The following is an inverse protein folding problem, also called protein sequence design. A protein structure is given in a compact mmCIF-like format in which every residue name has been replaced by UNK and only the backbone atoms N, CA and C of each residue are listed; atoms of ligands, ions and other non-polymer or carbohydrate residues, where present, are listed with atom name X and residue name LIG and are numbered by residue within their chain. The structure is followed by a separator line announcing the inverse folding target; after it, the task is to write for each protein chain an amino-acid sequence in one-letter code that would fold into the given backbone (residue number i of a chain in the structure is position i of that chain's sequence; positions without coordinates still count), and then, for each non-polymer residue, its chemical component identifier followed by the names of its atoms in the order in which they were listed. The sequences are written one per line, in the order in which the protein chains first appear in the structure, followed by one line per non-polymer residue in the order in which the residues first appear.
data_IF_502942405265
#
_entry.id   IF_502942405265
#
_cell.length_a   1.000
_cell.length_b   1.000
_cell.length_c   1.000
_cell.angle_alpha   90.00
_cell.angle_beta   90.00
_cell.angle_gamma   90.00
#
_symmetry.space_group_name_H-M   'P 1'
#
loop_
_entity.id
_entity.type
_entity.pdbx_description
1 polymer ?
#
# COMPACT_ATOMS: atom_id res chain seq x y z
N UNK A 1 27.84 9.71 1.60
CA UNK A 1 27.09 10.45 0.67
C UNK A 1 25.80 9.37 0.46
N UNK A 2 25.18 10.00 1.45
CA UNK A 2 23.39 10.25 1.51
C UNK A 2 22.97 8.56 0.73
N UNK A 3 22.66 7.51 1.49
CA UNK A 3 21.63 6.55 1.28
C UNK A 3 20.30 7.43 1.25
N UNK A 4 20.02 8.02 0.39
CA UNK A 4 18.60 8.45 -0.16
C UNK A 4 17.77 7.28 -0.05
N UNK A 5 16.74 6.64 0.84
CA UNK A 5 16.28 5.46 1.29
C UNK A 5 15.27 5.73 0.29
N UNK A 6 15.28 4.69 -1.10
CA UNK A 6 14.22 4.42 -2.34
C UNK A 6 13.42 4.77 -1.39
N UNK A 7 12.45 6.19 -2.26
CA UNK A 7 10.61 5.74 -1.99
C UNK A 7 9.97 5.13 -2.51
N UNK A 8 9.12 4.50 -0.90
CA UNK A 8 8.46 3.64 -1.34
C UNK A 8 7.86 3.32 -2.89
N UNK A 9 7.40 3.98 -2.89
CA UNK A 9 6.57 4.32 -4.63
C UNK A 9 7.42 4.13 -5.87
N UNK A 10 8.75 4.59 -5.59
CA UNK A 10 10.19 4.69 -6.93
C UNK A 10 10.30 2.53 -6.56
N UNK A 11 10.03 2.09 -5.68
CA UNK A 11 9.91 0.73 -5.44
C UNK A 11 9.08 -0.18 -5.83
N UNK A 12 7.73 0.34 -5.68
CA UNK A 12 6.17 0.27 -6.99
C UNK A 12 6.46 0.21 -8.05
N UNK A 13 6.54 1.24 -8.34
CA UNK A 13 7.22 1.38 -9.93
C UNK A 13 8.04 0.36 -10.51
N UNK A 14 9.13 0.07 -9.92
CA UNK A 14 9.98 -0.63 -10.18
C UNK A 14 9.65 -2.73 -10.35
N UNK A 15 9.07 -2.54 -9.46
CA UNK A 15 8.26 -4.02 -8.83
C UNK A 15 6.95 -4.05 -9.69
N UNK A 16 5.97 -3.25 -10.16
CA UNK A 16 5.70 -3.75 -11.61
C UNK A 16 5.86 -3.33 -12.44
N UNK A 17 7.03 -2.66 -12.93
CA UNK A 17 8.04 -2.88 -14.14
C UNK A 17 8.04 -1.35 -14.53
N UNK A 18 6.73 -0.36 -14.43
CA UNK A 18 6.95 1.00 -14.45
C UNK A 18 6.41 1.50 -13.94
N UNK A 19 6.47 3.05 -13.52
CA UNK A 19 6.55 3.98 -13.09
C UNK A 19 4.61 4.49 -13.95
N UNK A 20 5.17 4.39 -15.37
CA UNK A 20 3.71 4.76 -16.36
C UNK A 20 2.57 3.60 -16.04
N UNK A 21 3.24 2.21 -16.22
CA UNK A 21 2.09 1.10 -15.89
C UNK A 21 1.85 1.16 -14.86
N UNK A 22 2.37 1.82 -13.91
CA UNK A 22 1.58 1.13 -12.23
C UNK A 22 0.45 2.38 -12.65
N UNK A 23 0.72 3.53 -12.70
CA UNK A 23 0.06 5.27 -12.69
C UNK A 23 -1.31 4.32 -14.16
N UNK A 24 -1.27 3.82 -15.02
CA UNK A 24 -2.14 3.03 -15.65
C UNK A 24 -3.27 2.78 -15.01
N UNK A 25 -2.55 1.80 -14.52
CA UNK A 25 -3.42 0.73 -13.60
C UNK A 25 -4.19 1.20 -12.47
N UNK A 26 -3.65 2.13 -12.17
CA UNK A 26 -4.32 2.79 -10.51
C UNK A 26 -5.26 4.08 -11.47
N UNK A 27 -5.48 3.95 -12.56
CA UNK A 27 -6.05 5.04 -13.29
C UNK A 27 -5.65 6.77 -12.60
N UNK A 28 -4.52 6.82 -12.89
CA UNK A 28 -3.81 8.12 -12.53
C UNK A 28 -2.68 8.55 -13.49
N UNK A 29 -2.72 9.81 -13.26
CA UNK A 29 -1.23 10.52 -14.49
C UNK A 29 -0.07 10.26 -13.54
N UNK A 30 1.11 9.68 -14.72
CA UNK A 30 2.42 9.82 -14.17
C UNK A 30 2.79 10.71 -13.33
N UNK A 31 2.34 11.80 -13.78
CA UNK A 31 2.06 13.12 -12.47
C UNK A 31 1.69 13.05 -11.25
N UNK A 32 0.55 12.47 -11.40
CA UNK A 32 0.26 12.04 -10.06
C UNK A 32 1.12 11.44 -8.69
N UNK A 33 1.69 10.32 -9.61
CA UNK A 33 2.86 9.52 -9.04
C UNK A 33 3.66 10.25 -8.77
N UNK A 34 4.53 11.41 -9.44
CA UNK A 34 5.52 12.19 -8.90
C UNK A 34 5.24 13.09 -8.15
N UNK A 35 4.41 14.02 -7.83
CA UNK A 35 3.81 14.90 -6.66
C UNK A 35 3.54 13.97 -5.54
N UNK A 36 3.04 12.59 -5.35
CA UNK A 36 2.75 11.94 -4.15
C UNK A 36 4.45 11.42 -3.71
N UNK A 37 5.46 12.37 -4.35
CA UNK A 37 6.60 11.59 -3.38
C UNK A 37 7.40 13.28 -2.81
N UNK A 38 6.38 14.27 -3.32
CA UNK A 38 6.93 15.23 -2.89
C UNK A 38 6.87 15.60 -1.52
N UNK A 39 7.63 15.91 -0.61
CA UNK A 39 7.71 16.09 0.75
C UNK A 39 6.43 17.06 1.45
N UNK A 40 5.83 16.35 2.29
CA UNK A 40 4.55 16.99 2.95
C UNK A 40 3.43 16.53 2.05
N UNK A 41 3.73 15.62 1.16
CA UNK A 41 2.86 14.87 0.50
C UNK A 41 2.65 13.33 0.60
N UNK A 42 1.95 12.38 -0.03
CA UNK A 42 1.76 11.30 0.59
C UNK A 42 0.91 10.46 -0.61
N UNK A 43 1.33 8.94 -0.55
CA UNK A 43 0.08 8.53 -1.56
C UNK A 43 -1.43 8.48 -0.89
N UNK A 44 -2.34 8.88 -1.72
CA UNK A 44 -4.09 8.88 -1.18
C UNK A 44 -4.16 7.46 -0.25
N UNK A 45 -4.14 7.30 0.39
CA UNK A 45 -4.85 6.03 0.91
C UNK A 45 -5.63 4.94 0.28
N UNK A 46 -6.73 5.43 -0.48
CA UNK A 46 -7.60 4.70 -1.70
C UNK A 46 -7.04 4.29 -2.47
N UNK A 47 -5.62 4.84 -2.61
CA UNK A 47 -4.71 3.59 -3.98
C UNK A 47 -3.76 2.80 -3.49
N UNK A 48 -3.37 3.04 -1.91
CA UNK A 48 -2.29 2.27 -1.13
C UNK A 48 -2.51 0.38 -1.24
N UNK A 49 -4.06 -0.03 -0.90
CA UNK A 49 -4.29 -1.27 -1.33
C UNK A 49 -4.20 -2.07 -2.42
N UNK A 50 -4.50 -0.97 -3.57
CA UNK A 50 -3.88 -1.52 -4.75
C UNK A 50 -2.70 -1.91 -5.44
N UNK A 51 -2.30 -0.36 -4.99
CA UNK A 51 -0.15 -0.75 -4.99
C UNK A 51 0.33 -1.80 -4.28
N UNK A 52 -0.33 -2.22 -3.31
CA UNK A 52 0.69 -3.32 -2.13
C UNK A 52 -0.22 -4.36 -2.76
N UNK A 53 -0.62 -4.81 -3.25
CA UNK A 53 -1.70 -5.71 -4.25
C UNK A 53 -0.80 -6.41 -5.54
N UNK A 54 -0.23 -5.22 -6.23
CA UNK A 54 0.30 -5.37 -7.04
C UNK A 54 1.93 -4.90 -7.28
N UNK A 55 2.22 -4.65 -6.10
CA UNK A 55 3.42 -4.76 -6.23
C UNK A 55 4.63 -5.11 -5.06
N UNK A 56 3.87 -5.72 -3.91
CA UNK A 56 4.03 -6.24 -2.56
C UNK A 56 4.61 -4.84 -1.18
N UNK A 57 4.52 -3.81 -1.87
CA UNK A 57 5.18 -2.46 -0.83
C UNK A 57 3.96 -2.28 -0.47
N UNK A 58 4.03 -2.06 0.89
CA UNK A 58 3.06 -2.34 2.10
C UNK A 58 2.47 -0.77 2.21
N UNK A 59 0.85 -0.99 2.49
CA UNK A 59 0.51 0.61 2.66
C UNK A 59 0.96 1.56 3.94
N UNK A 60 1.45 1.11 4.94
CA UNK A 60 2.39 1.58 6.05
C UNK A 60 3.61 2.22 5.23
N UNK A 61 4.17 1.98 4.56
CA UNK A 61 5.35 2.38 4.05
C UNK A 61 4.79 3.46 2.43
N UNK A 62 3.37 3.18 2.39
CA UNK A 62 3.01 4.25 1.08
C UNK A 62 2.51 5.59 1.84
N UNK A 63 2.14 4.61 3.10
CA UNK A 63 0.77 6.22 3.21
C UNK A 63 1.26 5.94 5.44
N UNK A 64 2.26 6.33 5.45
CA UNK A 64 2.42 6.22 7.08
C UNK A 64 1.44 6.82 7.96
N UNK A 65 0.97 7.91 7.72
CA UNK A 65 0.03 8.76 8.54
C UNK A 65 -1.41 8.35 8.52
N UNK A 66 -1.58 6.85 8.43
CA UNK A 66 -2.82 5.71 8.38
C UNK A 66 -2.73 4.74 9.32
N UNK A 67 -3.51 4.19 9.99
CA UNK A 67 -3.21 3.14 11.00
C UNK A 67 -4.22 1.99 10.38
N UNK A 68 -3.28 1.56 9.52
CA UNK A 68 -3.54 0.63 8.77
C UNK A 68 -3.42 -1.03 8.92
N UNK A 69 -3.56 -1.06 10.23
CA UNK A 69 -3.71 -2.17 11.45
C UNK A 69 -5.02 -2.34 12.35
N UNK A 70 -5.83 -0.88 12.09
CA UNK A 70 -7.37 -0.88 12.14
C UNK A 70 -8.20 -1.39 10.95
N UNK A 71 -7.34 -1.45 9.84
CA UNK A 71 -8.48 -1.97 8.47
C UNK A 71 -7.52 -4.10 8.45
N UNK A 72 -6.82 -3.95 9.35
CA UNK A 72 -6.15 -5.70 9.02
C UNK A 72 -7.12 -6.17 9.97
N UNK A 73 -8.38 -7.31 9.74
CA UNK A 73 -9.29 -8.02 10.21
C UNK A 73 -8.50 -9.42 10.53
N UNK A 74 -8.16 -8.93 11.85
CA UNK A 74 -7.02 -10.82 12.58
C UNK A 74 -9.05 -11.65 12.80
N UNK A 75 -8.72 -12.54 11.57
CA UNK A 75 -9.75 -13.80 11.81
C UNK A 75 -9.42 -14.59 12.80
N UNK A 76 -9.37 -14.04 14.19
CA UNK A 76 -9.03 -14.85 15.63
C UNK A 76 -10.14 -16.01 15.29
N UNK A 77 -9.44 -17.10 15.40
CA UNK A 77 -10.69 -18.15 14.99
C UNK A 77 -11.72 -18.20 15.66
N UNK A 78 -12.82 -18.31 14.64
CA UNK A 78 -14.22 -18.82 14.98
C UNK A 78 -14.43 -20.35 14.04
N UNK A 79 -13.61 -20.69 14.70
CA UNK A 79 -13.72 -22.39 14.95
C UNK A 79 -13.95 -23.28 15.75
N UNK A 80 -15.38 -23.50 16.04
CA UNK A 80 -16.27 -24.75 16.96
C UNK A 80 -15.41 -24.56 18.34
N UNK A 81 -16.63 -23.97 19.03
CA UNK A 81 -17.78 -25.12 19.95
C UNK A 81 -18.97 -24.70 20.03
N UNK A 82 -20.04 -25.20 19.20
CA UNK A 82 -20.90 -25.28 19.19
C UNK A 82 -21.54 -27.40 19.40
N UNK A 83 -20.55 -27.27 19.87
CA UNK A 83 -20.78 -28.89 20.58
C UNK A 83 -20.84 -28.81 22.07
N UNK A 84 -21.97 -29.18 22.73
CA UNK A 84 -22.23 -29.42 24.20
C UNK A 84 -23.11 -28.32 24.49
N UNK A 85 -24.10 -28.44 24.61
CA UNK A 85 -25.38 -28.23 25.46
C UNK A 85 -26.24 -29.52 25.48
N UNK A 86 -27.03 -29.73 26.64
CA UNK A 86 -27.56 -31.33 27.49
C UNK A 86 -29.04 -31.53 26.83
#
# INVERSE_FOLDING_TARGET
MDTSSIHPLDRAAKNFGSAQGLATELGVSKGALHQWKLDGRGTPAKHCPKIERLTGVRCEELCPDVEWWVLRRSIAGDGGQLDLLP
#
